data_IF_108720044550
#
_entry.id   IF_108720044550
#
_cell.length_a   1.000
_cell.length_b   1.000
_cell.length_c   1.000
_cell.angle_alpha   90.00
_cell.angle_beta   90.00
_cell.angle_gamma   90.00
#
_symmetry.space_group_name_H-M   'P 1'
#
loop_
_entity.id
_entity.type
_entity.pdbx_description
1 polymer ?
#
# COMPACT_ATOMS: atom_id res chain seq x y z
N UNK A 1 -18.20 -19.26 2.99
CA UNK A 1 -17.26 -19.04 1.67
C UNK A 1 -17.78 -17.53 1.14
N UNK A 2 -18.89 -17.50 0.05
CA UNK A 2 -19.47 -16.14 -0.19
C UNK A 2 -19.70 -15.18 0.08
N UNK A 3 -19.81 -14.95 1.89
CA UNK A 3 -19.43 -13.87 2.11
C UNK A 3 -18.48 -13.36 2.85
N UNK A 4 -17.23 -14.18 2.60
CA UNK A 4 -15.91 -14.06 3.24
C UNK A 4 -15.18 -13.45 1.97
N UNK A 5 -15.70 -14.14 0.93
CA UNK A 5 -14.49 -13.91 -0.53
C UNK A 5 -15.10 -12.98 -0.87
N UNK A 6 -16.49 -11.83 -0.61
CA UNK A 6 -16.79 -10.81 -1.11
C UNK A 6 -16.33 -9.64 -0.17
N UNK A 7 -16.32 -9.94 1.06
CA UNK A 7 -15.70 -9.06 2.19
C UNK A 7 -14.55 -8.78 1.85
N UNK A 8 -13.66 -9.94 1.62
CA UNK A 8 -12.09 -9.48 1.34
C UNK A 8 -11.70 -8.97 0.14
N UNK A 9 -12.29 -9.84 -1.27
CA UNK A 9 -12.50 -8.70 -2.43
C UNK A 9 -12.61 -7.25 -2.18
N UNK A 10 -13.74 -6.95 -1.45
CA UNK A 10 -14.03 -5.31 -1.26
C UNK A 10 -13.23 -4.58 -0.21
N UNK A 11 -12.60 -5.42 0.59
CA UNK A 11 -11.89 -4.65 1.33
C UNK A 11 -10.18 -4.69 0.70
N UNK A 12 -9.95 -5.76 0.35
CA UNK A 12 -8.45 -5.48 -0.28
C UNK A 12 -8.60 -4.71 -1.67
N UNK A 13 -9.28 -4.43 -2.32
CA UNK A 13 -9.95 -3.79 -3.61
C UNK A 13 -9.83 -2.41 -3.17
N UNK A 14 -10.72 -1.64 -2.45
CA UNK A 14 -10.74 -0.76 -1.98
C UNK A 14 -9.34 0.11 -1.92
N UNK A 15 -8.62 -0.26 -0.24
CA UNK A 15 -7.22 -0.55 -0.24
C UNK A 15 -6.67 -0.55 -1.64
N UNK A 16 -6.16 -1.28 -2.15
CA UNK A 16 -5.37 -1.43 -3.46
C UNK A 16 -5.90 0.06 -4.53
N UNK A 17 -6.81 0.42 -4.67
CA UNK A 17 -7.73 1.28 -5.14
C UNK A 17 -7.55 2.46 -5.40
N UNK A 18 -7.17 3.19 -3.35
CA UNK A 18 -6.72 3.99 -2.47
C UNK A 18 -5.46 4.16 -3.15
N UNK A 19 -4.55 3.11 -2.81
CA UNK A 19 -2.99 3.36 -2.95
C UNK A 19 -2.49 3.94 -4.45
N UNK A 20 -3.35 3.48 -5.81
CA UNK A 20 -3.27 3.40 -7.02
C UNK A 20 -3.41 4.88 -7.10
N UNK A 21 -4.74 5.11 -6.76
CA UNK A 21 -5.70 6.37 -6.66
C UNK A 21 -4.10 7.58 -6.56
N UNK A 22 -3.47 7.64 -5.05
CA UNK A 22 -2.40 8.48 -4.18
C UNK A 22 -1.43 8.34 -5.52
N UNK A 23 -0.74 6.73 -6.25
CA UNK A 23 0.18 7.09 -6.84
C UNK A 23 -0.18 7.66 -8.27
N UNK A 24 -1.18 7.40 -8.98
CA UNK A 24 -1.19 7.47 -10.54
C UNK A 24 -1.87 8.94 -10.76
N UNK A 25 -2.90 9.83 -9.49
CA UNK A 25 -3.59 10.97 -9.90
C UNK A 25 -2.49 11.99 -8.77
N UNK A 26 -2.96 11.36 -6.95
CA UNK A 26 -2.56 13.01 -6.07
C UNK A 26 -1.13 13.07 -5.94
N UNK A 27 0.06 12.29 -6.69
CA UNK A 27 1.10 12.35 -6.54
C UNK A 27 1.17 13.01 -8.06
N UNK A 28 0.99 12.75 -8.76
CA UNK A 28 1.69 13.99 -10.26
C UNK A 28 0.89 15.30 -9.73
N UNK A 29 -0.13 15.39 -9.53
CA UNK A 29 -0.81 16.92 -8.84
C UNK A 29 -0.11 17.58 -8.24
N UNK A 30 0.23 17.34 -7.11
CA UNK A 30 1.02 17.60 -5.70
C UNK A 30 1.93 18.29 -5.98
N UNK A 31 3.25 17.52 -7.32
CA UNK A 31 4.14 17.77 -7.57
C UNK A 31 4.08 19.36 -8.55
N UNK A 32 2.58 19.73 -9.20
CA UNK A 32 2.85 20.89 -9.46
C UNK A 32 2.78 22.42 -9.12
N UNK A 33 2.61 21.79 -7.51
CA UNK A 33 2.46 23.41 -6.42
C UNK A 33 3.86 23.52 -6.18
N UNK A 34 3.16 25.00 -5.94
CA UNK A 34 4.50 25.48 -5.13
C UNK A 34 5.21 24.78 -3.91
N UNK A 35 6.37 24.47 -3.54
CA UNK A 35 7.18 24.04 -2.48
C UNK A 35 6.43 24.05 -1.47
N UNK A 36 5.68 24.99 -0.74
CA UNK A 36 4.76 25.19 0.57
C UNK A 36 3.87 24.60 0.58
N UNK A 37 2.77 24.67 -0.84
CA UNK A 37 1.66 24.25 -0.93
C UNK A 37 1.73 22.49 -1.18
N UNK A 38 2.91 22.11 -1.63
CA UNK A 38 3.10 20.45 -2.00
C UNK A 38 3.26 20.19 -0.40
N UNK A 39 4.25 20.71 0.23
CA UNK A 39 4.74 20.06 1.98
C UNK A 39 3.65 19.87 2.69
N UNK A 40 2.83 21.00 2.71
CA UNK A 40 1.04 21.22 3.58
C UNK A 40 0.22 19.98 2.99
N UNK A 41 0.21 19.89 1.96
CA UNK A 41 -0.54 18.75 1.06
C UNK A 41 -0.02 17.48 1.61
N UNK A 42 1.21 17.17 1.69
CA UNK A 42 1.69 15.96 1.99
C UNK A 42 1.45 15.63 3.12
N UNK A 43 2.23 16.40 4.44
CA UNK A 43 1.99 16.36 5.28
C UNK A 43 0.32 16.07 5.91
N UNK A 44 -0.86 16.35 5.44
CA UNK A 44 -2.28 16.34 5.34
C UNK A 44 -2.46 14.98 5.25
N UNK A 45 -1.98 14.40 3.30
CA UNK A 45 -2.53 13.32 3.33
C UNK A 45 -1.39 12.47 3.94
N UNK A 46 0.05 12.03 4.31
CA UNK A 46 0.07 11.38 5.13
C UNK A 46 0.22 10.97 6.52
N UNK A 47 -0.91 12.46 7.34
CA UNK A 47 -1.47 11.77 8.82
C UNK A 47 -2.23 11.12 8.94
N UNK A 48 -3.26 11.62 7.61
CA UNK A 48 -4.61 10.59 7.47
C UNK A 48 -4.50 9.38 7.07
N UNK A 49 -3.81 9.08 5.82
CA UNK A 49 -3.12 8.01 5.55
C UNK A 49 -2.70 6.60 6.26
N UNK A 50 -1.40 7.47 6.97
CA UNK A 50 -0.53 6.97 7.92
C UNK A 50 -1.26 6.70 9.07
N UNK A 51 -2.41 7.05 9.70
CA UNK A 51 -2.73 6.27 11.03
C UNK A 51 -4.21 5.06 10.20
N UNK A 52 -4.57 5.42 8.92
CA UNK A 52 -5.65 4.68 8.99
C UNK A 52 -4.73 3.24 8.00
N UNK A 53 -3.94 3.39 7.12
CA UNK A 53 -3.66 2.22 6.20
C UNK A 53 -2.62 0.93 6.98
N UNK A 54 -2.10 1.26 8.49
CA UNK A 54 -1.60 0.08 8.81
C UNK A 54 -2.70 -1.28 9.31
N UNK A 55 -3.93 -0.56 10.10
CA UNK A 55 -5.29 -1.34 10.44
C UNK A 55 -5.62 -1.71 9.00
N UNK A 56 -5.62 -0.98 7.86
CA UNK A 56 -6.49 -1.71 6.66
C UNK A 56 -5.65 -2.65 5.92
N UNK A 57 -4.57 -2.68 5.92
CA UNK A 57 -2.96 -3.37 5.81
C UNK A 57 -3.36 -4.74 6.69
N UNK A 58 -3.45 -4.82 8.04
CA UNK A 58 -3.74 -5.70 9.04
C UNK A 58 -5.08 -6.67 8.57
N UNK A 59 -5.85 -6.05 8.08
CA UNK A 59 -7.03 -6.45 8.21
C UNK A 59 -7.23 -6.78 7.17
N UNK A 60 -6.93 -6.51 5.77
CA UNK A 60 -6.32 -7.33 4.56
C UNK A 60 -5.61 -8.80 4.47
N UNK A 61 -4.49 -8.66 5.54
CA UNK A 61 -4.10 -10.07 5.84
C UNK A 61 -4.46 -10.78 6.54
N UNK A 62 -5.22 -10.84 7.81
CA UNK A 62 -6.47 -11.47 8.45
C UNK A 62 -7.11 -12.01 7.50
N UNK A 63 -8.26 -11.14 6.57
CA UNK A 63 -8.59 -11.77 5.71
C UNK A 63 -8.24 -12.64 4.52
N UNK A 64 -6.97 -12.35 4.18
CA UNK A 64 -6.15 -13.88 3.41
C UNK A 64 -6.00 -15.15 4.03
N UNK A 65 -5.59 -14.62 5.27
CA UNK A 65 -5.27 -15.94 6.29
C UNK A 65 -6.53 -16.54 6.78
N UNK A 66 -7.73 -15.52 6.77
CA UNK A 66 -8.63 -16.68 7.01
C UNK A 66 -9.43 -17.32 5.68
N UNK A 67 -9.31 -16.99 4.55
CA UNK A 67 -9.31 -17.63 3.23
C UNK A 67 -8.21 -19.16 3.31
N UNK A 68 -7.02 -18.78 3.54
CA UNK A 68 -6.36 -19.81 3.40
C UNK A 68 -6.43 -21.10 4.47
N UNK A 69 -7.24 -20.43 5.63
CA UNK A 69 -7.82 -21.14 6.97
C UNK A 69 -9.15 -22.32 6.26
N UNK A 70 -9.60 -21.55 5.52
CA UNK A 70 -11.09 -22.31 5.21
C UNK A 70 -10.67 -23.12 3.91
N UNK A 71 -9.82 -23.08 3.12
CA UNK A 71 -9.70 -23.68 1.96
C UNK A 71 -8.41 -24.91 1.86
N UNK A 72 -8.02 -24.73 3.13
CA UNK A 72 -6.62 -25.66 3.40
C UNK A 72 -7.15 -26.69 2.86
N UNK A 73 -7.93 -27.69 3.27
CA UNK A 73 -7.52 -28.69 1.65
C UNK A 73 -8.29 -28.91 0.51
N UNK A 74 -7.77 -27.30 -0.11
CA UNK A 74 -8.24 -27.50 -1.40
C UNK A 74 -7.08 -27.18 -2.19
N UNK A 75 -6.61 -27.77 -3.43
CA UNK A 75 -5.62 -27.86 -4.28
C UNK A 75 -5.23 -26.44 -4.07
N UNK A 76 -5.80 -25.40 -4.65
CA UNK A 76 -5.73 -23.83 -4.22
C UNK A 76 -5.02 -23.17 -3.31
N UNK A 77 -4.82 -23.56 -2.31
CA UNK A 77 -4.58 -23.08 -1.12
C UNK A 77 -3.14 -22.53 -1.34
N UNK A 78 -2.59 -23.19 -2.45
CA UNK A 78 -1.04 -22.97 -2.73
C UNK A 78 -1.12 -21.45 -3.07
N UNK A 79 -2.31 -21.06 -4.30
CA UNK A 79 -1.91 -19.54 -4.56
C UNK A 79 -2.67 -18.69 -3.65
N UNK A 80 -3.30 -19.26 -2.72
CA UNK A 80 -3.56 -18.57 -1.80
C UNK A 80 -2.40 -17.62 -0.27
N UNK A 81 -1.63 -19.21 -0.32
CA UNK A 81 -0.42 -18.94 0.28
C UNK A 81 1.02 -17.89 -0.47
N UNK A 82 0.90 -18.14 -1.98
CA UNK A 82 1.70 -17.23 -2.33
C UNK A 82 1.02 -15.39 -2.37
N UNK A 83 -0.10 -15.20 -2.45
CA UNK A 83 -0.57 -13.86 -2.44
C UNK A 83 -0.57 -13.04 -1.18
N UNK A 84 -0.58 -14.15 -0.08
CA UNK A 84 -0.60 -13.72 1.56
C UNK A 84 1.05 -13.72 1.39
N UNK A 85 1.68 -14.19 1.07
CA UNK A 85 2.99 -14.09 1.15
C UNK A 85 3.32 -12.66 0.85
N UNK A 86 3.26 -12.42 -0.61
CA UNK A 86 3.15 -11.07 -0.91
C UNK A 86 2.72 -9.85 -0.15
N UNK A 87 1.75 -9.97 -0.26
CA UNK A 87 1.05 -9.10 1.18
C UNK A 87 1.96 -9.10 2.16
N UNK A 88 2.90 -9.88 3.05
CA UNK A 88 3.38 -9.71 4.07
C UNK A 88 4.77 -9.18 3.78
N UNK A 89 5.30 -9.43 2.18
CA UNK A 89 6.28 -8.77 2.07
C UNK A 89 6.04 -6.92 1.82
N UNK A 90 4.96 -6.79 1.27
CA UNK A 90 4.67 -5.66 0.87
C UNK A 90 4.65 -4.83 2.93
N UNK A 91 3.57 -5.06 3.51
CA UNK A 91 4.03 -4.74 4.78
C UNK A 91 5.17 -4.60 5.04
N UNK A 92 5.90 -5.68 5.19
CA UNK A 92 7.42 -5.84 5.66
C UNK A 92 8.05 -4.66 5.02
N UNK A 93 8.38 -4.57 3.66
CA UNK A 93 8.82 -3.23 2.96
C UNK A 93 8.12 -2.00 3.21
N UNK A 94 7.06 -1.85 3.10
CA UNK A 94 6.24 -0.22 3.50
C UNK A 94 6.97 -0.07 5.04
N UNK A 95 7.41 -0.90 5.78
CA UNK A 95 7.31 -0.31 7.58
C UNK A 95 9.20 -0.06 6.85
N UNK A 96 9.62 -0.94 6.31
CA UNK A 96 11.39 -0.65 6.41
C UNK A 96 11.83 0.72 5.69
N UNK A 97 10.75 0.65 4.88
CA UNK A 97 11.54 1.71 3.72
C UNK A 97 10.56 2.88 3.50
N UNK A 98 9.27 2.79 3.56
CA UNK A 98 8.63 3.97 2.84
C UNK A 98 7.87 4.36 4.49
N UNK A 99 7.59 3.75 5.72
CA UNK A 99 7.47 4.64 7.17
C UNK A 99 8.76 5.98 7.42
N UNK A 100 9.72 5.23 6.93
CA UNK A 100 11.19 6.21 7.51
C UNK A 100 11.28 6.93 6.30
N UNK A 101 11.39 7.12 5.30
CA UNK A 101 11.37 8.13 4.74
C UNK A 101 10.61 9.16 4.66
N UNK A 102 9.19 8.64 4.99
CA UNK A 102 7.77 9.39 5.08
C UNK A 102 8.12 10.32 6.50
N UNK A 103 8.73 9.81 7.60
CA UNK A 103 8.55 10.19 8.89
C UNK A 103 9.87 11.55 8.55
N UNK A 104 10.95 11.14 7.69
CA UNK A 104 11.98 12.16 7.37
C UNK A 104 11.48 13.63 6.49
N UNK A 105 10.14 13.34 5.75
CA UNK A 105 9.43 14.58 4.74
C UNK A 105 8.81 15.06 6.18
N UNK A 106 8.36 14.22 7.07
CA UNK A 106 7.77 14.47 8.20
C UNK A 106 7.95 15.97 9.51
N UNK A 107 9.75 15.24 8.92
CA UNK A 107 10.57 16.10 10.28
C UNK A 107 11.19 17.16 9.88
N UNK A 108 11.50 17.24 8.77
CA UNK A 108 12.04 18.27 7.86
C UNK A 108 11.72 19.55 8.12
N UNK A 109 12.33 20.64 8.49
CA UNK A 109 12.18 21.77 8.33
C UNK A 109 11.61 22.45 7.00
N UNK A 110 10.59 23.43 7.35
CA UNK A 110 10.64 24.67 5.90
C UNK A 110 11.50 24.83 5.46
N UNK A 111 11.87 25.41 4.26
CA UNK A 111 13.50 25.43 3.55
C UNK A 111 13.26 25.05 2.38
N UNK A 112 14.39 25.30 1.31
CA UNK A 112 14.97 25.02 0.21
C UNK A 112 14.98 23.61 -0.22
N UNK A 113 13.85 23.04 -0.42
CA UNK A 113 14.06 21.31 -1.29
C UNK A 113 16.13 21.15 -1.67
N UNK A 114 15.98 20.23 -0.73
CA UNK A 114 17.31 19.87 -1.23
C UNK A 114 17.82 18.77 -2.18
N UNK A 115 18.61 19.29 -3.08
CA UNK A 115 19.21 17.72 -4.17
C UNK A 115 19.13 16.31 -3.64
N UNK A 116 19.32 16.01 -2.03
CA UNK A 116 19.25 14.87 -1.45
C UNK A 116 17.51 14.22 -1.03
N UNK A 117 16.82 15.32 -0.87
CA UNK A 117 15.52 15.20 -0.74
C UNK A 117 14.87 15.18 -1.90
N UNK A 118 15.02 15.26 -2.85
CA UNK A 118 14.33 14.93 -4.41
C UNK A 118 14.80 13.70 -4.85
N UNK A 119 16.61 13.37 -4.57
CA UNK A 119 16.60 11.76 -4.63
C UNK A 119 15.94 10.83 -3.58
N UNK A 120 16.25 11.11 -2.22
CA UNK A 120 14.97 10.01 -1.61
C UNK A 120 13.34 10.20 -1.73
N UNK A 121 12.93 11.36 -2.46
CA UNK A 121 11.67 11.37 -3.29
C UNK A 121 11.42 10.81 -3.87
N UNK A 122 12.28 10.70 -5.14
CA UNK A 122 12.15 9.96 -6.32
C UNK A 122 12.33 7.94 -5.97
N UNK A 123 12.82 8.06 -5.09
CA UNK A 123 12.69 5.82 -4.51
C UNK A 123 12.09 6.29 -3.97
N UNK A 124 11.36 6.89 -3.05
CA UNK A 124 9.68 6.55 -2.26
C UNK A 124 8.93 6.33 -3.43
N UNK A 125 8.49 6.99 -4.40
CA UNK A 125 7.85 7.34 -5.32
C UNK A 125 7.62 5.70 -6.78
N UNK A 126 9.16 4.83 -6.74
CA UNK A 126 9.25 3.58 -7.43
C UNK A 126 9.21 2.90 -6.42
N UNK A 127 9.18 2.91 -4.87
CA UNK A 127 8.70 1.87 -4.14
C UNK A 127 7.57 1.81 -3.79
N UNK A 128 6.73 2.72 -3.89
CA UNK A 128 5.25 3.24 -3.54
C UNK A 128 4.99 2.01 -4.75
N UNK A 129 5.29 2.77 -6.15
CA UNK A 129 4.65 2.12 -7.44
C UNK A 129 4.93 0.24 -7.32
N UNK A 130 5.98 0.27 -7.15
CA UNK A 130 6.44 -1.10 -6.90
C UNK A 130 4.99 -2.42 -5.72
N UNK A 131 5.25 -1.47 -5.19
CA UNK A 131 3.92 -2.02 -3.39
C UNK A 131 3.01 -2.04 -4.56
N UNK A 132 2.30 -1.03 -5.15
CA UNK A 132 0.62 -1.19 -5.61
C UNK A 132 0.73 -2.23 -6.74
N UNK A 133 1.87 -2.59 -7.16
CA UNK A 133 2.08 -3.66 -8.47
C UNK A 133 1.64 -5.30 -7.54
N UNK A 134 2.80 -4.69 -6.41
CA UNK A 134 3.03 -6.23 -5.51
C UNK A 134 1.66 -6.55 -4.82
N UNK A 135 0.22 -5.56 -4.47
CA UNK A 135 -0.65 -5.66 -4.37
C UNK A 135 -1.32 -6.08 -5.14
N UNK A 136 -1.58 -5.30 -6.64
CA UNK A 136 -2.54 -6.29 -7.24
C UNK A 136 -2.09 -7.52 -7.79
N UNK A 137 -1.02 -7.31 -7.60
CA UNK A 137 -0.35 -9.45 -7.89
C UNK A 137 -1.08 -10.09 -7.14
N UNK A 138 -1.07 -9.39 -5.90
CA UNK A 138 -1.62 -10.89 -4.55
C UNK A 138 -3.40 -10.35 -4.57
N UNK A 139 -3.70 -9.82 -5.04
CA UNK A 139 -5.18 -9.35 -5.43
C UNK A 139 -5.52 -10.43 -6.78
N UNK A 140 -4.66 -10.44 -7.62
CA UNK A 140 -5.34 -11.48 -8.75
C UNK A 140 -5.03 -12.82 -8.21
N UNK A 141 -3.51 -13.33 -7.69
CA UNK A 141 -3.38 -14.80 -7.11
C UNK A 141 -5.00 -15.24 -6.66
N UNK A 142 -5.37 -14.18 -5.46
CA UNK A 142 -6.39 -14.65 -4.59
C UNK A 142 -7.80 -14.90 -5.28
N UNK A 143 -8.00 -13.79 -6.42
CA UNK A 143 -9.05 -13.74 -7.14
C UNK A 143 -9.02 -15.53 -8.53
N UNK A 144 -7.96 -15.49 -8.77
CA UNK A 144 -7.64 -16.79 -9.33
C UNK A 144 -7.86 -18.10 -8.03
N UNK A 145 -7.43 -17.81 -7.02
CA UNK A 145 -7.59 -19.47 -6.22
C UNK A 145 -9.06 -19.48 -5.42
N UNK A 146 -9.89 -18.46 -6.09
CA UNK A 146 -11.13 -18.30 -5.49
C UNK A 146 -12.29 -18.57 -6.83
N UNK A 147 -11.98 -18.35 -7.83
CA UNK A 147 -12.93 -18.32 -8.97
C UNK A 147 -12.90 -19.69 -9.72
#
# INVERSE_FOLDING_TARGET
>A
MLILNVATIVCIGLMIGTEFAVSAFINPVLWKLDDHAQMNAIRMFAARLGFVMPFWYGLGLLLLLAEMFAMRHEPDVVLLSIASGIWVLVIVLTVLFLVPVNNQFARAEPGPVTQKAQRDHHKWDRFHRLRVLALTASMVLFLVAIL
#
